data_IF_160910166684
#
_entry.id   IF_160910166684
#
_cell.length_a   1.000
_cell.length_b   1.000
_cell.length_c   1.000
_cell.angle_alpha   90.00
_cell.angle_beta   90.00
_cell.angle_gamma   90.00
#
_symmetry.space_group_name_H-M   'P 1'
#
loop_
_entity.id
_entity.type
_entity.pdbx_description
1 polymer ?
#
# COMPACT_ATOMS: atom_id res chain seq x y z
N UNK A 1 52.37 -24.14 -45.86
CA UNK A 1 53.72 -24.39 -45.30
C UNK A 1 52.97 -23.58 -43.98
N UNK A 2 53.33 -24.32 -42.86
CA UNK A 2 53.54 -24.78 -41.49
C UNK A 2 51.93 -24.15 -40.49
N UNK A 3 51.74 -24.94 -39.34
CA UNK A 3 51.96 -26.06 -38.77
C UNK A 3 51.29 -26.49 -38.25
N UNK A 4 50.76 -28.00 -37.96
CA UNK A 4 49.99 -28.72 -36.94
C UNK A 4 50.47 -28.50 -35.62
N UNK A 5 50.17 -28.26 -34.39
CA UNK A 5 50.44 -28.87 -32.96
C UNK A 5 49.60 -29.00 -32.48
N UNK A 6 49.48 -30.22 -31.76
CA UNK A 6 48.78 -31.29 -31.31
C UNK A 6 48.33 -30.75 -29.18
N UNK A 7 47.10 -31.43 -29.04
CA UNK A 7 46.53 -31.88 -27.90
C UNK A 7 47.64 -31.14 -26.67
N UNK A 8 46.83 -30.63 -25.53
CA UNK A 8 46.82 -31.19 -24.32
C UNK A 8 45.87 -31.04 -23.88
N UNK A 9 44.83 -32.02 -22.91
CA UNK A 9 43.74 -32.17 -21.96
C UNK A 9 44.80 -31.43 -20.96
N UNK A 10 43.53 -30.73 -20.03
CA UNK A 10 43.58 -30.96 -19.27
C UNK A 10 42.58 -29.29 -18.34
N UNK A 11 41.85 -30.03 -17.33
CA UNK A 11 40.57 -29.17 -16.21
C UNK A 11 41.59 -27.55 -16.08
N UNK A 12 40.49 -26.90 -15.87
CA UNK A 12 39.97 -26.02 -14.65
C UNK A 12 38.96 -25.85 -14.43
N UNK A 13 38.16 -26.41 -13.68
CA UNK A 13 36.82 -25.67 -13.57
C UNK A 13 36.68 -24.52 -12.62
N UNK A 14 36.20 -23.68 -12.53
CA UNK A 14 36.33 -22.33 -11.83
C UNK A 14 34.62 -21.99 -11.87
N UNK A 15 33.50 -23.02 -11.04
CA UNK A 15 32.50 -22.22 -11.16
C UNK A 15 32.85 -20.85 -10.05
N UNK A 16 32.71 -20.20 -10.35
CA UNK A 16 31.90 -19.02 -9.91
C UNK A 16 30.80 -18.43 -9.79
N UNK A 17 29.89 -19.32 -9.10
CA UNK A 17 28.48 -19.00 -8.79
C UNK A 17 28.37 -17.93 -8.04
N UNK A 18 27.79 -16.69 -8.89
CA UNK A 18 27.82 -15.11 -8.34
C UNK A 18 26.41 -15.06 -7.52
N UNK A 19 26.38 -15.63 -6.08
CA UNK A 19 25.38 -15.57 -5.37
C UNK A 19 25.17 -13.94 -5.08
N UNK A 20 24.36 -13.01 -5.86
CA UNK A 20 23.68 -12.19 -6.00
C UNK A 20 22.85 -12.16 -4.91
N UNK A 21 22.74 -12.03 -4.02
CA UNK A 21 21.61 -11.93 -2.44
C UNK A 21 21.50 -10.28 -2.70
N UNK A 22 20.90 -9.75 -3.48
CA UNK A 22 19.91 -8.44 -2.95
C UNK A 22 18.86 -8.21 -2.36
N UNK A 23 19.77 -8.21 -1.25
CA UNK A 23 18.91 -8.00 0.05
C UNK A 23 17.80 -6.34 -0.30
N UNK A 24 16.46 -6.70 -0.16
CA UNK A 24 15.95 -5.80 -0.36
C UNK A 24 16.31 -4.95 0.75
N UNK A 25 16.50 -3.48 0.55
CA UNK A 25 16.81 -2.51 1.67
C UNK A 25 15.46 -1.96 1.75
N UNK A 26 15.06 -2.75 2.94
CA UNK A 26 13.35 -2.01 3.45
C UNK A 26 13.78 -1.19 4.13
N UNK A 27 14.23 0.11 3.27
CA UNK A 27 14.48 1.19 4.61
C UNK A 27 12.79 1.64 4.98
N UNK A 28 12.72 1.34 6.40
CA UNK A 28 11.46 1.71 7.20
C UNK A 28 11.30 3.33 7.40
N UNK A 29 10.95 3.97 6.20
CA UNK A 29 10.46 5.21 6.17
C UNK A 29 10.69 5.80 7.91
N UNK A 30 11.17 6.53 7.92
CA UNK A 30 11.28 7.16 9.42
C UNK A 30 9.31 7.87 9.52
N UNK A 31 9.10 7.49 10.34
CA UNK A 31 7.48 8.13 10.88
C UNK A 31 6.49 7.32 10.44
N UNK A 32 6.45 6.46 9.63
CA UNK A 32 5.40 5.14 9.06
C UNK A 32 4.79 4.53 10.10
N UNK A 33 3.28 4.54 10.30
CA UNK A 33 2.76 3.99 11.31
C UNK A 33 3.41 2.11 10.52
N UNK A 34 3.28 1.76 11.47
CA UNK A 34 2.95 -0.24 11.28
C UNK A 34 2.09 -0.42 10.38
N UNK A 35 2.56 -1.72 9.30
CA UNK A 35 2.08 -2.35 8.49
C UNK A 35 1.26 -3.16 8.96
N UNK A 36 -0.45 -3.46 9.08
CA UNK A 36 -1.17 -4.53 9.14
C UNK A 36 -2.05 -5.26 7.87
N UNK A 37 -2.13 -6.54 8.45
CA UNK A 37 -2.75 -7.42 7.23
C UNK A 37 -4.15 -7.73 7.63
N UNK A 38 -5.14 -7.88 7.56
CA UNK A 38 -5.99 -8.51 7.51
C UNK A 38 -6.61 -9.76 5.94
N UNK A 39 -6.16 -10.67 6.27
CA UNK A 39 -6.31 -12.14 5.12
C UNK A 39 -4.86 -11.77 4.27
N UNK A 40 -5.60 -11.64 3.06
CA UNK A 40 -4.11 -10.96 2.19
C UNK A 40 -4.24 -9.84 2.03
N UNK A 41 -4.86 -9.39 2.45
CA UNK A 41 -4.76 -7.41 2.61
C UNK A 41 -3.59 -6.90 3.50
N UNK A 42 -2.77 -6.48 2.60
CA UNK A 42 -1.92 -5.46 3.43
C UNK A 42 -2.25 -3.62 3.77
N UNK A 43 -2.41 -3.40 4.58
CA UNK A 43 -3.00 -1.86 4.87
C UNK A 43 -1.99 -0.95 5.63
N UNK A 44 -1.86 0.18 6.27
CA UNK A 44 -1.54 1.35 6.94
C UNK A 44 -1.91 2.05 6.97
N UNK A 45 -2.70 2.37 8.21
CA UNK A 45 -3.76 3.63 8.63
C UNK A 45 -3.14 4.72 10.01
N UNK A 46 -3.14 6.13 9.69
CA UNK A 46 -2.80 6.88 10.34
C UNK A 46 -1.93 8.55 9.86
N UNK A 47 -1.71 9.01 10.77
CA UNK A 47 -1.42 10.14 9.98
C UNK A 47 -2.01 11.21 10.36
N UNK A 48 -1.94 11.32 12.36
CA UNK A 48 -2.37 12.55 12.94
C UNK A 48 -1.61 13.25 13.31
N UNK A 49 -0.18 12.71 13.39
CA UNK A 49 1.28 13.70 13.57
C UNK A 49 1.52 13.99 12.20
N UNK A 50 2.77 15.56 11.69
CA UNK A 50 2.99 15.94 10.91
C UNK A 50 3.93 15.12 10.07
N UNK A 51 4.90 14.17 10.77
CA UNK A 51 5.88 13.69 10.51
C UNK A 51 5.54 11.98 9.80
N UNK A 52 4.59 11.85 10.23
CA UNK A 52 3.73 10.39 9.63
C UNK A 52 2.74 10.99 8.48
N UNK A 53 2.32 11.88 9.00
CA UNK A 53 1.43 12.46 7.36
C UNK A 53 1.77 12.67 6.28
N UNK A 54 3.47 13.14 6.69
CA UNK A 54 4.38 13.36 5.29
C UNK A 54 4.67 11.75 5.09
N UNK A 55 4.86 10.79 5.45
CA UNK A 55 5.35 9.32 5.37
C UNK A 55 4.35 8.93 4.65
N UNK A 56 3.50 8.79 5.36
CA UNK A 56 1.87 8.24 4.34
C UNK A 56 1.26 8.87 3.18
N UNK A 57 1.63 10.34 3.00
CA UNK A 57 1.50 10.90 1.55
C UNK A 57 2.93 10.31 0.59
N UNK A 58 3.85 10.52 1.01
CA UNK A 58 4.91 10.23 0.05
C UNK A 58 4.81 9.22 -0.30
N UNK A 59 4.33 7.69 0.89
CA UNK A 59 4.44 6.75 0.54
C UNK A 59 3.13 6.42 -0.22
N UNK A 60 1.96 7.11 -0.25
CA UNK A 60 0.70 7.16 -1.31
C UNK A 60 1.11 6.20 -2.41
N UNK A 61 1.83 7.07 -3.48
CA UNK A 61 2.53 6.26 -5.02
C UNK A 61 2.97 5.33 -4.84
N UNK A 62 2.62 4.20 -3.73
CA UNK A 62 3.62 2.51 -3.84
C UNK A 62 2.16 1.41 -3.38
N UNK A 63 1.17 2.42 -2.64
CA UNK A 63 -0.30 1.82 -2.82
C UNK A 63 -1.33 2.01 -3.69
N UNK A 64 -1.99 0.67 -4.47
CA UNK A 64 -2.80 0.72 -5.22
C UNK A 64 -4.32 1.30 -4.69
N UNK A 65 -4.00 2.14 -3.53
CA UNK A 65 -6.07 2.85 -2.70
C UNK A 65 -5.01 3.63 -1.85
N UNK A 66 -5.52 4.92 -1.78
CA UNK A 66 -5.43 5.51 -0.55
C UNK A 66 -6.44 6.39 -0.37
N UNK A 67 -7.18 6.51 0.70
CA UNK A 67 -8.19 6.95 1.27
C UNK A 67 -8.08 8.05 2.53
N UNK A 68 -8.56 9.15 2.65
CA UNK A 68 -8.43 10.38 3.45
C UNK A 68 -9.64 10.45 4.10
N UNK A 69 -9.53 11.04 5.12
CA UNK A 69 -11.08 10.86 6.15
C UNK A 69 -11.11 12.83 6.57
N UNK A 70 -12.30 13.04 6.45
CA UNK A 70 -12.35 14.66 7.32
C UNK A 70 -13.70 15.01 7.58
N UNK A 71 -13.90 16.06 8.87
CA UNK A 71 -15.21 15.89 8.94
C UNK A 71 -15.54 17.32 9.28
N UNK A 72 -16.68 18.38 9.25
CA UNK A 72 -17.33 19.34 9.33
C UNK A 72 -16.94 19.96 10.91
N UNK A 73 -16.38 20.30 11.22
CA UNK A 73 -16.57 21.20 12.23
C UNK A 73 -16.22 22.34 12.60
N UNK A 74 -17.24 23.28 13.42
CA UNK A 74 -17.06 24.81 12.61
C UNK A 74 -16.89 25.26 11.58
N UNK A 75 -17.56 24.62 10.76
CA UNK A 75 -17.43 25.09 9.22
C UNK A 75 -15.99 25.19 8.49
N UNK A 76 -15.07 24.28 9.28
CA UNK A 76 -14.09 23.87 8.57
C UNK A 76 -13.49 22.46 8.71
N UNK A 77 -12.78 21.68 7.72
CA UNK A 77 -13.10 20.45 7.20
C UNK A 77 -11.64 19.79 8.30
N UNK A 78 -11.80 19.07 9.33
CA UNK A 78 -10.95 18.53 10.27
C UNK A 78 -10.57 16.91 9.96
N UNK A 79 -9.74 16.87 9.93
CA UNK A 79 -8.95 15.53 9.69
C UNK A 79 -9.58 14.50 10.87
N UNK A 80 -10.05 12.93 10.76
CA UNK A 80 -10.61 12.75 11.56
C UNK A 80 -9.65 11.49 12.12
N UNK A 81 -9.93 10.34 12.89
CA UNK A 81 -9.21 8.93 12.80
C UNK A 81 -11.00 8.45 13.56
N UNK A 82 -10.95 7.05 14.34
CA UNK A 82 -11.65 6.29 14.57
C UNK A 82 -12.84 6.15 13.13
N UNK A 83 -12.51 5.87 12.16
CA UNK A 83 -13.99 5.88 10.98
C UNK A 83 -13.58 4.23 10.54
N UNK A 84 -14.74 3.28 10.76
CA UNK A 84 -14.74 2.32 10.25
C UNK A 84 -15.05 2.12 8.86
N UNK A 85 -14.03 1.06 8.16
CA UNK A 85 -13.66 0.78 6.85
C UNK A 85 -14.03 -0.43 6.53
N UNK A 86 -15.23 -0.61 5.44
CA UNK A 86 -15.33 -1.54 5.06
C UNK A 86 -15.21 -1.60 3.40
N UNK A 87 -14.71 -2.55 2.97
CA UNK A 87 -14.14 -2.73 1.25
C UNK A 87 -14.36 -3.63 1.24
N UNK A 88 -15.33 -3.97 0.24
CA UNK A 88 -16.67 -5.14 -0.33
C UNK A 88 -15.20 -5.41 -2.22
N UNK A 89 -15.34 -6.02 -2.87
CA UNK A 89 -15.27 -6.36 -4.30
C UNK A 89 -16.31 -6.37 -5.18
N UNK A 90 -16.21 -6.86 -6.21
CA UNK A 90 -17.40 -6.57 -7.22
C UNK A 90 -17.94 -7.78 -6.83
N UNK A 91 -17.88 -8.72 -6.17
CA UNK A 91 -18.99 -9.70 -6.01
C UNK A 91 -19.40 -9.60 -4.43
N UNK A 92 -19.32 -8.30 -4.08
CA UNK A 92 -19.66 -7.85 -2.84
C UNK A 92 -19.15 -8.81 -1.57
N UNK A 93 -18.19 -9.42 -1.56
CA UNK A 93 -17.77 -9.89 -0.52
C UNK A 93 -16.95 -9.06 0.07
N UNK A 94 -16.59 -9.18 1.75
CA UNK A 94 -15.77 -8.01 2.35
C UNK A 94 -14.41 -8.50 2.15
N UNK A 95 -13.22 -7.96 1.90
CA UNK A 95 -11.82 -7.67 1.76
C UNK A 95 -11.23 -7.27 2.25
N UNK A 96 -11.62 -6.47 3.33
CA UNK A 96 -10.89 -5.82 4.65
C UNK A 96 -11.93 -5.30 5.13
N UNK A 97 -12.40 -5.47 6.95
CA UNK A 97 -12.82 -4.49 7.58
C UNK A 97 -12.16 -4.17 8.43
N UNK A 98 -12.27 -2.89 9.24
CA UNK A 98 -11.10 -2.49 10.07
C UNK A 98 -11.44 -1.27 10.39
N UNK A 99 -11.03 -0.44 11.38
CA UNK A 99 -10.88 0.76 11.80
C UNK A 99 -9.60 1.80 11.39
N UNK A 100 -9.80 3.02 10.68
CA UNK A 100 -8.28 3.93 10.77
C UNK A 100 -8.09 4.47 11.69
N UNK A 101 -6.93 4.29 12.13
CA UNK A 101 -6.20 5.23 13.35
C UNK A 101 -5.88 6.66 13.06
N UNK A 102 -6.29 6.85 12.17
CA UNK A 102 -6.05 8.31 11.97
C UNK A 102 -6.71 8.85 9.95
N UNK A 103 -6.21 10.04 9.88
CA UNK A 103 -6.75 10.61 8.54
C UNK A 103 -6.12 9.97 7.66
N UNK A 104 -5.63 9.46 7.22
CA UNK A 104 -4.86 8.49 5.67
C UNK A 104 -4.95 7.19 6.15
N UNK A 105 -5.32 5.99 5.16
CA UNK A 105 -5.05 4.77 5.05
C UNK A 105 -4.77 4.30 3.93
N UNK A 106 -3.71 3.39 3.51
CA UNK A 106 -3.27 3.15 2.16
C UNK A 106 -3.62 1.95 1.96
N UNK A 107 -4.24 0.65 1.46
CA UNK A 107 -4.13 -0.04 1.28
C UNK A 107 -3.90 -0.92 -0.70
N UNK A 108 -3.18 -2.10 0.02
CA UNK A 108 -2.59 -3.27 -1.17
C UNK A 108 -3.96 -3.86 -1.74
N UNK A 109 -4.69 -3.33 -2.45
CA UNK A 109 -5.68 -4.24 -3.10
C UNK A 109 -5.43 -4.70 -4.95
N UNK A 110 -5.51 -5.52 -5.27
CA UNK A 110 -5.62 -6.61 -6.30
C UNK A 110 -6.16 -5.11 -7.03
N UNK A 111 -6.06 -5.34 -8.57
CA UNK A 111 -6.36 -4.51 -9.78
C UNK A 111 -7.89 -5.09 -9.90
N UNK A 112 -8.95 -4.05 -9.86
CA UNK A 112 -10.04 -4.21 -9.47
C UNK A 112 -11.42 -3.51 -8.80
N UNK A 113 -12.64 -4.21 -9.18
CA UNK A 113 -13.41 -2.47 -8.55
C UNK A 113 -13.91 -3.02 -7.50
N UNK A 114 -14.16 -1.89 -6.67
CA UNK A 114 -14.37 -1.46 -4.76
C UNK A 114 -15.65 -1.17 -4.70
N UNK A 115 -16.05 -1.41 -3.59
CA UNK A 115 -17.26 -0.34 -3.18
C UNK A 115 -16.31 -0.41 -1.56
N UNK A 116 -16.37 0.52 -1.06
CA UNK A 116 -15.60 1.44 0.27
C UNK A 116 -16.83 1.91 0.99
N UNK A 117 -17.24 1.57 2.03
CA UNK A 117 -18.11 2.28 3.06
C UNK A 117 -17.19 2.51 4.33
N UNK A 118 -17.32 4.07 4.81
CA UNK A 118 -16.51 4.43 5.56
C UNK A 118 -17.36 5.11 7.05
N UNK A 119 -17.49 5.04 7.91
CA UNK A 119 -18.39 5.00 8.76
C UNK A 119 -17.70 5.89 10.02
N UNK A 120 -17.77 7.26 10.22
CA UNK A 120 -17.60 8.14 11.45
C UNK A 120 -18.68 8.71 12.53
N UNK A 121 -18.47 8.34 13.43
CA UNK A 121 -19.79 8.82 14.53
C UNK A 121 -21.08 8.35 14.11
N UNK A 122 -21.34 7.36 13.09
CA UNK A 122 -22.74 6.59 13.28
C UNK A 122 -22.72 6.64 11.89
N UNK A 123 -22.56 7.82 11.15
CA UNK A 123 -22.59 8.27 10.13
C UNK A 123 -22.09 7.59 8.55
N UNK A 124 -22.59 6.73 7.72
CA UNK A 124 -21.80 5.77 6.73
C UNK A 124 -21.77 7.10 5.22
N UNK A 125 -20.38 6.37 5.36
CA UNK A 125 -20.43 7.04 3.20
C UNK A 125 -19.82 6.14 2.63
N UNK A 126 -20.13 6.13 1.04
CA UNK A 126 -20.07 5.02 0.13
C UNK A 126 -19.65 5.73 -0.68
N UNK A 127 -18.24 4.81 -1.31
CA UNK A 127 -17.69 5.56 -3.09
C UNK A 127 -17.27 3.97 -3.53
N UNK A 128 -17.54 3.98 -4.88
CA UNK A 128 -16.94 3.16 -5.55
C UNK A 128 -15.71 3.32 -5.80
N UNK A 129 -14.90 2.69 -5.91
CA UNK A 129 -13.09 2.48 -6.49
C UNK A 129 -12.92 1.81 -7.37
N UNK A 130 -12.66 2.17 -8.55
CA UNK A 130 -11.58 1.23 -9.31
C UNK A 130 -9.89 1.09 -9.12
N UNK A 131 -9.44 0.44 -8.67
CA UNK A 131 -8.01 0.03 -8.50
C UNK A 131 -7.42 -0.44 -10.03
N UNK A 132 -6.07 0.56 -10.33
CA UNK A 132 -6.11 0.10 -11.68
C UNK A 132 -4.47 -0.62 -11.60
N UNK A 133 -4.31 -1.39 -12.00
CA UNK A 133 -2.68 -2.74 -11.78
C UNK A 133 -1.32 -1.23 -11.97
N UNK A 134 -1.47 -0.33 -12.10
CA UNK A 134 -0.33 1.15 -11.72
C UNK A 134 -1.06 2.08 -11.59
N UNK A 135 -0.70 2.93 -10.66
CA UNK A 135 -0.76 4.00 -10.10
C UNK A 135 -1.56 4.04 -8.66
N UNK A 136 -2.37 4.66 -8.28
CA UNK A 136 -2.93 4.99 -7.04
C UNK A 136 -4.73 5.64 -7.19
N UNK A 137 -5.65 4.86 -6.90
CA UNK A 137 -7.06 5.16 -6.35
C UNK A 137 -6.97 5.90 -5.77
N UNK A 138 -7.71 7.10 -5.48
CA UNK A 138 -7.70 7.82 -4.55
C UNK A 138 -9.36 8.44 -4.13
N UNK A 139 -9.60 7.67 -2.73
CA UNK A 139 -11.32 8.49 -2.40
C UNK A 139 -11.20 9.29 -1.24
N UNK A 140 -12.01 10.23 -0.47
CA UNK A 140 -12.26 10.91 0.47
C UNK A 140 -13.30 10.98 0.57
N UNK A 141 -13.38 11.18 1.75
CA UNK A 141 -14.74 10.94 2.86
C UNK A 141 -14.33 11.97 3.68
N UNK A 142 -15.89 12.94 3.67
CA UNK A 142 -15.92 14.13 4.08
C UNK A 142 -17.56 14.32 5.04
N UNK A 143 -17.23 14.21 6.05
CA UNK A 143 -18.81 14.27 6.73
C UNK A 143 -19.10 15.82 7.39
N UNK A 144 -20.73 16.09 7.41
CA UNK A 144 -21.02 17.64 7.43
C UNK A 144 -21.32 17.23 9.19
#
# INVERSE_FOLDING_TARGET
MNKRFERCTMAAAMALGTMAIAGVLSTAQAGMPPVQHQGTVEYVSGGIGIDESEAMKAASSSYPLALTFAAQRGGKADYVADVTVAIRDAQGKAVLQTTSQGPYMLVKLPAGSYKISATYDGQAQEREVTVQGTGTARAMFEWK
#
